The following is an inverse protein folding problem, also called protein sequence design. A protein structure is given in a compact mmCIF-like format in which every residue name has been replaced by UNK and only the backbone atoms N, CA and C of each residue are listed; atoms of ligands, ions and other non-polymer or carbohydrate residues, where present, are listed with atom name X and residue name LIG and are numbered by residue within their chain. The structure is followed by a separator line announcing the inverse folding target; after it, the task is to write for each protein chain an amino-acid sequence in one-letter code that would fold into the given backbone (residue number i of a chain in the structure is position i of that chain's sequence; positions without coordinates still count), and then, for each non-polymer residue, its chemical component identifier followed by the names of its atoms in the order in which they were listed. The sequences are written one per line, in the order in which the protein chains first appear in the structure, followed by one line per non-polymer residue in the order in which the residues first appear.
data_IF_429947340436
#
_entry.id   IF_429947340436
#
_cell.length_a   1.000
_cell.length_b   1.000
_cell.length_c   1.000
_cell.angle_alpha   90.00
_cell.angle_beta   90.00
_cell.angle_gamma   90.00
#
_symmetry.space_group_name_H-M   'P 1'
#
loop_
_entity.id
_entity.type
_entity.pdbx_description
1 polymer ?
#
# COMPACT_ATOMS: atom_id res chain seq x y z
N UNK A 1 15.74 -53.43 -23.27
CA UNK A 1 15.67 -52.19 -22.86
C UNK A 1 16.91 -51.63 -22.36
N UNK A 2 17.72 -50.47 -23.73
CA UNK A 2 18.58 -50.27 -23.86
C UNK A 2 18.89 -48.65 -23.32
N UNK A 3 19.54 -48.90 -21.48
CA UNK A 3 19.70 -47.93 -20.95
C UNK A 3 20.97 -46.46 -21.58
N UNK A 4 21.15 -46.81 -22.80
CA UNK A 4 22.27 -46.16 -23.30
C UNK A 4 21.59 -45.13 -24.26
N UNK A 5 20.59 -45.30 -24.66
CA UNK A 5 19.54 -44.01 -25.30
C UNK A 5 19.17 -43.29 -24.37
N UNK A 6 18.95 -42.98 -23.23
CA UNK A 6 18.55 -42.20 -22.51
C UNK A 6 19.46 -41.03 -21.89
N UNK A 7 20.90 -41.37 -22.04
CA UNK A 7 21.48 -40.24 -21.11
C UNK A 7 22.03 -39.43 -22.42
N UNK A 8 21.96 -39.47 -23.91
CA UNK A 8 21.94 -39.08 -24.76
C UNK A 8 20.97 -37.36 -25.62
N UNK A 9 20.47 -37.37 -24.64
CA UNK A 9 18.81 -36.44 -24.98
C UNK A 9 18.67 -34.78 -24.12
N UNK A 10 19.44 -34.69 -23.97
CA UNK A 10 19.63 -33.03 -23.17
C UNK A 10 21.05 -32.62 -22.60
N UNK A 11 21.65 -32.79 -23.26
CA UNK A 11 22.68 -31.61 -23.49
C UNK A 11 22.75 -31.25 -24.45
N UNK A 12 22.28 -30.28 -25.32
CA UNK A 12 22.52 -29.10 -26.46
C UNK A 12 20.88 -28.89 -26.81
N UNK A 13 20.98 -26.87 -26.15
CA UNK A 13 20.49 -25.96 -27.10
C UNK A 13 21.10 -24.74 -26.03
N UNK A 14 22.83 -25.05 -25.26
CA UNK A 14 23.62 -23.46 -25.17
C UNK A 14 24.34 -23.51 -26.36
N UNK A 15 23.59 -22.82 -27.47
CA UNK A 15 24.32 -21.85 -28.52
C UNK A 15 23.02 -21.09 -29.48
N UNK A 16 22.33 -20.32 -29.40
CA UNK A 16 22.04 -19.43 -29.82
C UNK A 16 22.66 -17.74 -28.97
N UNK A 17 23.70 -17.60 -29.14
CA UNK A 17 24.10 -16.41 -28.73
C UNK A 17 23.62 -15.13 -29.21
N UNK A 18 22.62 -14.50 -29.11
CA UNK A 18 22.38 -13.33 -30.04
C UNK A 18 20.97 -12.72 -29.59
N UNK A 19 21.12 -12.18 -28.22
CA UNK A 19 20.07 -11.49 -27.42
C UNK A 19 20.36 -11.26 -26.22
N UNK A 20 21.23 -11.10 -25.28
CA UNK A 20 21.90 -10.74 -24.32
C UNK A 20 21.27 -9.70 -24.14
N UNK A 21 20.17 -9.37 -23.76
CA UNK A 21 19.59 -7.90 -23.53
C UNK A 21 17.92 -7.77 -22.16
N UNK A 22 17.22 -8.80 -22.76
CA UNK A 22 15.74 -8.64 -22.26
C UNK A 22 15.58 -9.04 -20.91
N UNK A 23 15.59 -10.30 -20.72
CA UNK A 23 16.10 -11.10 -19.34
C UNK A 23 15.97 -10.22 -18.24
N UNK A 24 16.15 -9.11 -17.83
CA UNK A 24 16.34 -8.69 -16.42
C UNK A 24 15.76 -7.37 -16.34
N UNK A 25 13.80 -7.48 -17.04
CA UNK A 25 13.10 -6.52 -17.20
C UNK A 25 11.64 -7.07 -16.10
N UNK A 26 12.29 -8.12 -15.50
CA UNK A 26 11.41 -8.85 -14.22
C UNK A 26 11.93 -8.58 -13.18
N UNK A 27 13.10 -7.98 -13.00
CA UNK A 27 13.33 -7.47 -11.45
C UNK A 27 12.52 -6.62 -10.88
N UNK A 28 11.32 -7.77 -10.45
CA UNK A 28 10.56 -7.06 -9.28
C UNK A 28 11.21 -6.28 -8.30
N UNK A 29 11.49 -5.12 -8.34
CA UNK A 29 12.18 -4.30 -7.22
C UNK A 29 11.64 -4.59 -6.33
N UNK A 30 11.93 -5.94 -5.15
CA UNK A 30 11.76 -5.94 -3.80
C UNK A 30 12.41 -4.49 -3.56
N UNK A 31 11.77 -3.42 -3.29
CA UNK A 31 12.05 -2.48 -2.54
C UNK A 31 11.03 -2.80 -1.06
N UNK A 32 12.04 -2.77 -0.63
CA UNK A 32 10.90 -2.82 0.94
C UNK A 32 9.98 -2.69 1.03
N UNK A 33 8.84 -3.85 1.65
CA UNK A 33 7.96 -3.63 1.89
C UNK A 33 7.24 -2.07 2.93
N UNK A 34 7.04 -1.27 2.67
CA UNK A 34 6.67 -0.13 3.26
C UNK A 34 5.06 -0.72 4.22
N UNK A 35 5.95 -1.34 5.64
CA UNK A 35 4.90 -2.40 6.10
C UNK A 35 3.63 -2.62 5.47
N UNK A 36 3.01 -1.47 6.16
CA UNK A 36 1.28 -0.92 5.93
C UNK A 36 0.92 -0.43 4.27
N UNK A 37 1.88 0.06 3.95
CA UNK A 37 1.65 0.90 2.41
C UNK A 37 2.42 -0.28 1.29
N UNK A 38 1.27 -1.29 1.32
CA UNK A 38 1.01 -2.52 0.78
C UNK A 38 0.17 -2.76 -0.71
N UNK A 39 -0.22 -1.15 -1.35
CA UNK A 39 -0.56 -1.14 -2.67
C UNK A 39 0.05 -1.77 -3.50
N UNK A 40 -0.28 -1.38 -4.77
CA UNK A 40 0.21 -1.36 -6.18
C UNK A 40 0.86 0.40 -6.59
N UNK A 41 2.13 -0.17 -6.47
CA UNK A 41 2.74 0.85 -6.91
C UNK A 41 2.29 1.90 -7.92
N UNK A 42 2.28 3.25 -8.32
CA UNK A 42 1.77 4.07 -8.90
C UNK A 42 2.32 5.03 -9.39
N UNK A 43 3.19 5.61 -10.72
CA UNK A 43 3.63 6.82 -10.78
C UNK A 43 2.73 8.16 -9.90
N UNK A 44 3.69 8.92 -8.72
CA UNK A 44 3.03 9.88 -8.61
C UNK A 44 4.03 11.37 -8.60
N UNK A 45 3.91 12.00 -8.52
CA UNK A 45 4.52 13.55 -9.08
C UNK A 45 3.56 14.40 -8.62
N UNK A 46 3.93 16.02 -8.44
CA UNK A 46 3.40 16.89 -8.34
C UNK A 46 2.32 17.33 -9.84
N UNK A 47 3.23 17.11 -11.08
CA UNK A 47 2.20 17.24 -12.03
C UNK A 47 0.77 16.16 -12.21
N UNK A 48 0.85 14.92 -11.46
CA UNK A 48 0.16 14.26 -11.60
C UNK A 48 -0.99 14.51 -10.48
N UNK A 49 -0.63 15.52 -9.34
CA UNK A 49 -1.39 15.50 -8.28
C UNK A 49 -2.51 16.99 -8.91
N UNK A 50 -1.49 18.17 -10.05
CA UNK A 50 -2.05 19.29 -10.25
C UNK A 50 -2.96 18.85 -11.60
N UNK A 51 -2.88 17.53 -12.24
CA UNK A 51 -3.77 17.25 -13.01
C UNK A 51 -4.61 16.69 -12.77
N UNK A 52 -4.67 15.82 -11.55
CA UNK A 52 -6.10 15.01 -10.50
C UNK A 52 -7.08 16.21 -9.91
N UNK A 53 -6.17 17.34 -9.44
CA UNK A 53 -7.10 18.50 -8.79
C UNK A 53 -7.73 19.29 -10.18
N UNK A 54 -7.28 19.51 -11.63
CA UNK A 54 -7.83 20.32 -12.07
C UNK A 54 -9.26 19.40 -12.65
N UNK A 55 -8.64 18.19 -12.89
CA UNK A 55 -9.86 17.07 -13.47
C UNK A 55 -10.78 16.98 -12.53
N UNK A 56 -11.14 16.63 -10.96
CA UNK A 56 -11.54 16.77 -9.97
C UNK A 56 -12.27 18.21 -9.91
N UNK A 57 -11.80 19.21 -10.37
CA UNK A 57 -12.45 20.82 -10.47
C UNK A 57 -13.56 20.54 -11.08
N UNK A 58 -13.42 20.16 -12.24
CA UNK A 58 -14.48 20.24 -13.00
C UNK A 58 -15.79 19.31 -13.19
N UNK A 59 -15.62 18.20 -12.21
CA UNK A 59 -16.98 17.59 -11.77
C UNK A 59 -17.66 18.29 -11.32
N UNK A 60 -19.31 17.91 -10.49
CA UNK A 60 -19.95 18.57 -9.97
C UNK A 60 -19.47 17.56 -8.16
N UNK A 61 -19.81 18.54 -7.49
CA UNK A 61 -19.57 18.30 -5.72
C UNK A 61 -20.16 16.32 -5.25
N UNK A 62 -19.45 16.02 -5.24
CA UNK A 62 -19.30 14.42 -4.49
C UNK A 62 -20.41 14.54 -3.10
N UNK A 63 -21.34 15.32 -2.71
CA UNK A 63 -22.07 15.04 -1.48
C UNK A 63 -21.22 14.95 -0.51
N UNK A 64 -22.17 14.61 0.75
CA UNK A 64 -21.83 14.10 2.08
C UNK A 64 -21.36 13.13 2.01
N UNK A 65 -20.38 12.31 3.14
CA UNK A 65 -19.95 10.92 2.91
C UNK A 65 -21.27 10.13 3.11
N UNK A 66 -20.85 8.90 2.49
CA UNK A 66 -21.48 7.87 3.12
C UNK A 66 -21.84 7.41 4.42
N UNK A 67 -22.63 6.82 4.61
CA UNK A 67 -23.37 6.26 5.91
C UNK A 67 -22.32 5.78 6.57
N UNK A 68 -22.00 5.94 7.68
CA UNK A 68 -21.33 4.70 8.64
C UNK A 68 -22.16 3.81 8.80
N UNK A 69 -21.34 2.70 9.15
CA UNK A 69 -21.85 1.57 9.94
C UNK A 69 -22.44 2.06 11.44
N UNK A 70 -23.71 1.44 12.04
CA UNK A 70 -24.00 1.98 13.47
C UNK A 70 -23.02 2.07 14.44
N UNK A 71 -22.34 0.71 14.44
CA UNK A 71 -21.67 0.56 15.72
C UNK A 71 -20.15 1.51 15.36
N UNK A 72 -19.60 2.38 14.73
CA UNK A 72 -19.09 3.65 14.09
C UNK A 72 -19.91 4.86 14.39
N UNK A 73 -20.61 4.60 13.64
CA UNK A 73 -21.59 6.34 13.44
C UNK A 73 -22.02 6.89 15.34
N UNK A 74 -21.87 5.88 16.04
CA UNK A 74 -22.60 6.08 17.63
C UNK A 74 -21.20 5.73 18.74
N UNK A 75 -20.50 5.83 18.31
CA UNK A 75 -19.18 5.85 19.13
C UNK A 75 -19.04 7.07 19.81
N UNK A 76 -19.20 6.93 21.14
CA UNK A 76 -18.73 8.19 22.49
C UNK A 76 -17.73 8.36 22.21
N UNK A 77 -17.41 10.08 22.32
CA UNK A 77 -15.82 10.28 22.86
C UNK A 77 -15.11 9.51 23.71
N UNK A 78 -15.37 8.37 24.73
CA UNK A 78 -14.99 7.85 25.75
C UNK A 78 -14.18 6.87 24.41
N UNK A 79 -15.69 5.85 24.39
CA UNK A 79 -15.47 4.33 23.08
C UNK A 79 -14.34 4.75 21.82
N UNK A 80 -14.65 6.23 21.07
CA UNK A 80 -13.54 6.20 19.96
C UNK A 80 -12.14 6.16 20.48
N UNK A 81 -12.13 7.08 21.89
CA UNK A 81 -10.47 7.46 22.28
C UNK A 81 -9.90 6.00 22.90
N UNK A 82 -11.14 4.58 23.30
CA UNK A 82 -10.68 3.34 23.65
C UNK A 82 -9.70 2.28 22.28
N UNK A 83 -10.38 2.98 20.64
CA UNK A 83 -9.20 2.39 19.93
C UNK A 83 -8.04 3.41 19.58
N UNK A 84 -7.05 2.58 19.82
CA UNK A 84 -5.53 3.21 20.02
C UNK A 84 -5.26 2.66 18.86
N UNK A 85 -3.97 3.66 17.47
CA UNK A 85 -3.24 2.90 16.95
C UNK A 85 -2.12 1.93 17.27
N UNK A 86 -2.42 1.08 17.02
CA UNK A 86 -0.36 -0.10 17.60
C UNK A 86 0.57 0.80 16.65
N UNK A 87 1.52 1.62 17.88
CA UNK A 87 1.96 1.81 17.32
C UNK A 87 3.24 0.83 16.47
N UNK A 88 2.84 -0.13 17.08
CA UNK A 88 4.10 -1.20 16.11
C UNK A 88 3.96 -1.89 14.68
N UNK A 89 3.02 -1.10 13.95
CA UNK A 89 2.93 -1.11 12.58
C UNK A 89 2.44 0.59 12.54
N UNK A 90 3.15 1.50 12.81
CA UNK A 90 3.07 2.78 12.24
C UNK A 90 4.30 2.70 10.86
N UNK A 91 4.06 3.86 10.06
CA UNK A 91 4.11 3.77 8.61
C UNK A 91 5.93 3.20 8.04
N UNK A 92 6.43 3.85 9.50
CA UNK A 92 7.78 4.07 9.09
C UNK A 92 8.81 2.81 10.50
N UNK A 93 7.80 2.43 11.14
CA UNK A 93 8.39 1.55 12.08
C UNK A 93 9.20 0.50 11.66
N UNK A 94 9.79 -0.11 10.26
CA UNK A 94 11.03 -0.45 10.01
C UNK A 94 12.02 0.21 9.55
N UNK A 95 12.09 1.70 9.43
CA UNK A 95 13.30 2.75 9.39
C UNK A 95 14.00 2.54 10.89
N UNK A 96 15.50 2.01 10.18
CA UNK A 96 16.50 2.29 11.42
C UNK A 96 16.32 3.67 11.83
N UNK A 97 17.37 3.91 13.09
CA UNK A 97 17.20 5.34 13.33
C UNK A 97 16.03 6.26 12.57
N UNK A 98 14.83 5.93 13.03
CA UNK A 98 14.15 6.79 12.41
C UNK A 98 13.81 8.29 13.79
N UNK A 99 13.65 9.35 13.18
CA UNK A 99 13.05 10.38 13.77
C UNK A 99 11.85 10.85 13.85
N UNK A 100 10.91 10.33 13.18
CA UNK A 100 9.74 10.94 12.86
C UNK A 100 8.77 9.36 12.36
N UNK A 101 7.79 9.33 12.92
CA UNK A 101 7.03 8.47 12.42
C UNK A 101 5.65 9.25 12.24
N UNK A 102 4.48 8.22 11.42
CA UNK A 102 3.48 8.16 10.95
C UNK A 102 2.14 7.46 11.59
N UNK A 103 1.52 7.53 12.05
CA UNK A 103 -0.01 6.72 12.86
C UNK A 103 -1.45 7.59 12.27
N UNK A 104 -2.15 6.62 12.02
CA UNK A 104 -3.30 6.77 11.48
C UNK A 104 -5.24 7.09 12.18
N UNK A 105 -5.52 7.90 12.21
CA UNK A 105 -6.88 8.00 12.88
C UNK A 105 -7.69 7.05 12.59
N UNK A 106 -8.81 6.55 13.27
CA UNK A 106 -9.86 5.45 12.64
C UNK A 106 -10.37 5.90 12.14
N UNK A 107 -11.71 5.70 11.49
CA UNK A 107 -12.98 5.90 11.52
C UNK A 107 -14.35 6.18 12.52
N UNK A 108 -14.85 7.10 12.81
CA UNK A 108 -15.90 6.61 13.57
C UNK A 108 -16.12 7.99 14.16
N UNK A 109 -17.16 7.85 15.09
CA UNK A 109 -17.88 9.34 15.57
C UNK A 109 -18.16 10.77 14.43
N UNK A 110 -17.72 11.64 14.87
CA UNK A 110 -17.65 12.36 13.91
C UNK A 110 -16.57 12.56 12.81
N UNK A 111 -15.82 11.71 12.50
CA UNK A 111 -14.92 11.22 11.35
C UNK A 111 -15.64 10.47 10.34
N UNK A 112 -16.57 10.86 9.92
CA UNK A 112 -17.73 10.64 8.70
C UNK A 112 -17.21 9.68 6.98
N UNK A 113 -15.82 10.92 6.73
CA UNK A 113 -15.25 10.69 5.57
C UNK A 113 -14.23 10.16 5.77
N UNK A 114 -14.11 8.35 4.76
CA UNK A 114 -12.92 7.73 4.58
C UNK A 114 -12.02 8.22 3.62
N UNK A 115 -10.82 8.12 3.86
CA UNK A 115 -9.87 9.07 2.50
C UNK A 115 -8.93 7.81 2.42
N UNK A 116 -8.68 7.52 1.23
CA UNK A 116 -7.05 7.04 0.69
C UNK A 116 -6.11 7.85 0.82
N UNK A 117 -5.18 6.95 1.33
CA UNK A 117 -3.98 7.75 2.02
C UNK A 117 -2.87 6.55 1.25
N UNK A 118 -1.87 7.04 0.57
CA UNK A 118 -0.83 7.01 -0.12
C UNK A 118 0.83 6.98 0.63
N UNK A 119 1.77 5.70 0.73
CA UNK A 119 2.88 6.23 1.19
C UNK A 119 3.47 6.84 -0.57
N UNK A 120 4.09 8.06 -0.49
CA UNK A 120 5.07 8.23 -1.47
C UNK A 120 6.70 8.35 -1.21
N UNK A 121 7.10 7.41 -2.12
CA UNK A 121 8.88 7.54 -2.50
C UNK A 121 9.54 8.86 -2.95
N UNK A 122 9.94 9.39 -2.66
CA UNK A 122 10.55 10.69 -3.10
C UNK A 122 11.91 10.26 -4.21
N UNK A 123 12.39 9.10 -4.61
CA UNK A 123 13.63 9.04 -5.20
C UNK A 123 13.11 8.25 -6.35
N UNK A 124 12.03 7.46 -6.18
CA UNK A 124 11.44 6.72 -7.22
C UNK A 124 10.34 7.28 -7.63
N UNK A 125 9.92 8.24 -7.30
CA UNK A 125 8.36 8.57 -7.11
C UNK A 125 7.38 7.73 -7.43
N UNK A 126 7.23 6.92 -6.46
CA UNK A 126 5.71 5.57 -6.44
C UNK A 126 4.96 5.93 -5.37
N UNK A 127 3.98 6.03 -5.54
CA UNK A 127 2.97 5.97 -4.22
C UNK A 127 2.06 4.46 -4.10
N UNK A 128 2.36 3.95 -2.94
CA UNK A 128 1.52 3.26 -2.67
C UNK A 128 0.64 3.51 -1.78
N UNK A 129 -0.48 2.49 -1.51
CA UNK A 129 -1.53 3.06 -0.88
C UNK A 129 -1.42 1.86 0.05
N UNK A 130 -2.15 2.81 1.31
CA UNK A 130 -1.87 2.37 2.76
C UNK A 130 -3.20 2.09 2.96
N UNK A 131 -3.66 0.56 2.91
CA UNK A 131 -5.24 0.07 3.67
C UNK A 131 -5.42 0.02 4.82
N UNK A 132 -6.74 0.67 4.78
CA UNK A 132 -7.29 0.55 6.06
C UNK A 132 -7.16 -1.55 6.62
N UNK A 133 -7.00 -1.41 7.60
CA UNK A 133 -6.76 -3.22 8.37
C UNK A 133 -7.20 -2.86 9.50
N UNK A 134 -8.57 -3.29 10.04
CA UNK A 134 -8.43 -3.55 11.62
C UNK A 134 -7.65 -4.00 12.75
N UNK A 135 -6.71 -5.09 11.74
CA UNK A 135 -5.11 -4.79 12.83
C UNK A 135 -4.23 -3.98 12.98
N UNK A 136 -4.41 -2.93 12.88
CA UNK A 136 -3.73 -1.80 13.00
C UNK A 136 -4.22 -1.14 14.05
N UNK A 137 -5.24 -1.36 14.89
CA UNK A 137 -5.90 -0.80 16.02
C UNK A 137 -6.18 -1.52 16.91
N UNK A 138 -5.50 -1.64 17.87
CA UNK A 138 -6.24 -1.74 19.51
C UNK A 138 -6.97 -1.16 19.67
N UNK A 139 -8.64 -1.94 20.02
CA UNK A 139 -10.01 -1.62 20.13
C UNK A 139 -10.27 -1.56 21.86
N UNK A 140 -9.50 -1.51 22.31
CA UNK A 140 -9.88 -1.92 23.71
C UNK A 140 -11.13 -2.06 24.75
N UNK A 141 -12.20 -2.79 24.01
CA UNK A 141 -13.60 -2.63 24.31
C UNK A 141 -14.51 -1.13 23.78
N UNK A 142 -13.79 -1.21 23.41
CA UNK A 142 -14.61 -0.11 22.07
C UNK A 142 -15.93 -0.22 21.80
N UNK A 143 -16.94 -0.40 22.15
CA UNK A 143 -18.70 -0.50 21.77
C UNK A 143 -19.39 0.53 21.76
#
# INVERSE_FOLDING_TARGET
MNRRMFMKASMAFSAVSGMTGLSTLFAQSAWTEDGIADGTAVRFDFDVLKKNAAALAKKPWGGAPGALPETLATLTPQAYNEIQYDANHSLWNNLPDRQLDVQFFHVGMGFKRRIRMFSVDGESREAREIHFRPELFNYNDAR
#
